data_IF_842581886184
#
_entry.id   IF_842581886184
#
_cell.length_a   1.000
_cell.length_b   1.000
_cell.length_c   1.000
_cell.angle_alpha   90.00
_cell.angle_beta   90.00
_cell.angle_gamma   90.00
#
_symmetry.space_group_name_H-M   'P 1'
#
loop_
_entity.id
_entity.type
_entity.pdbx_description
1 polymer ?
#
# COMPACT_ATOMS: atom_id res chain seq x y z
N UNK A 1 -50.14 30.05 -16.91
CA UNK A 1 -50.16 30.71 -15.73
C UNK A 1 -48.52 30.53 -15.90
N UNK A 2 -47.52 32.11 -15.91
CA UNK A 2 -46.15 31.83 -16.57
C UNK A 2 -45.23 31.59 -15.97
N UNK A 3 -44.10 30.94 -16.68
CA UNK A 3 -42.81 31.06 -16.07
C UNK A 3 -41.81 32.21 -16.11
N UNK A 4 -41.19 32.74 -15.09
CA UNK A 4 -40.20 33.97 -15.34
C UNK A 4 -39.23 32.94 -15.67
N UNK A 5 -38.58 33.93 -16.28
CA UNK A 5 -37.66 34.20 -17.52
C UNK A 5 -35.98 34.42 -16.75
N UNK A 6 -34.89 33.57 -17.11
CA UNK A 6 -33.56 33.86 -16.97
C UNK A 6 -33.35 34.96 -17.59
N UNK A 7 -31.88 35.69 -16.99
CA UNK A 7 -31.38 36.76 -16.66
C UNK A 7 -29.53 36.27 -16.41
N UNK A 8 -29.07 36.29 -17.57
CA UNK A 8 -27.19 36.47 -17.51
C UNK A 8 -26.57 38.05 -17.31
N UNK A 9 -25.48 37.28 -16.03
CA UNK A 9 -25.13 38.43 -15.53
C UNK A 9 -23.58 38.47 -16.29
N UNK A 10 -23.15 39.03 -17.01
CA UNK A 10 -21.70 38.88 -17.52
C UNK A 10 -20.74 39.87 -16.23
N UNK A 11 -20.01 39.42 -15.82
CA UNK A 11 -18.97 40.23 -15.81
C UNK A 11 -17.29 39.52 -15.86
N UNK A 12 -17.07 40.73 -16.86
CA UNK A 12 -15.40 40.26 -17.28
C UNK A 12 -14.49 41.15 -16.82
N UNK A 13 -13.00 40.90 -16.77
CA UNK A 13 -11.91 41.74 -16.47
C UNK A 13 -11.87 41.50 -15.24
N UNK A 14 -10.13 40.95 -15.04
CA UNK A 14 -9.30 41.67 -14.73
C UNK A 14 -7.60 40.76 -15.31
N UNK A 15 -7.10 40.98 -16.06
CA UNK A 15 -5.82 40.59 -16.46
C UNK A 15 -4.77 41.59 -15.84
N UNK A 16 -3.55 41.01 -14.98
CA UNK A 16 -2.82 41.55 -14.12
C UNK A 16 -1.42 40.67 -14.57
N UNK A 17 -1.00 41.41 -15.41
CA UNK A 17 0.31 41.18 -15.74
C UNK A 17 1.48 41.10 -15.11
N UNK A 18 2.10 40.12 -14.31
CA UNK A 18 3.55 40.20 -13.92
C UNK A 18 4.53 39.81 -14.73
N UNK A 19 5.22 40.91 -15.22
CA UNK A 19 6.33 41.02 -15.90
C UNK A 19 7.12 41.74 -14.76
N UNK A 20 8.67 41.14 -14.62
CA UNK A 20 10.11 41.66 -13.79
C UNK A 20 10.07 41.18 -12.26
N UNK A 21 10.80 40.52 -12.96
CA UNK A 21 12.31 39.95 -11.56
C UNK A 21 13.24 39.11 -12.40
N UNK A 22 13.90 40.36 -13.34
CA UNK A 22 15.33 38.88 -13.79
C UNK A 22 16.34 40.50 -13.74
N UNK A 23 16.99 40.53 -12.97
CA UNK A 23 18.19 41.45 -13.33
C UNK A 23 18.22 41.88 -11.77
N UNK A 24 19.58 40.98 -11.18
CA UNK A 24 20.16 41.55 -10.13
C UNK A 24 21.51 39.90 -9.21
N UNK A 25 22.55 39.68 -9.90
CA UNK A 25 23.51 39.00 -9.78
C UNK A 25 24.71 38.75 -11.30
N UNK A 26 25.14 40.31 -11.27
CA UNK A 26 26.27 40.30 -11.88
C UNK A 26 27.56 41.43 -11.39
N UNK A 27 28.20 41.35 -10.36
CA UNK A 27 29.05 41.87 -10.55
C UNK A 27 29.56 41.47 -8.79
N UNK A 28 30.95 40.59 -8.23
CA UNK A 28 32.02 40.82 -7.34
C UNK A 28 32.83 40.48 -8.23
N UNK A 29 34.00 41.03 -8.92
CA UNK A 29 35.47 40.94 -9.03
C UNK A 29 36.20 40.28 -8.43
N UNK A 30 36.81 39.35 -8.75
CA UNK A 30 37.95 39.71 -8.77
C UNK A 30 39.07 40.23 -7.56
N UNK A 31 39.36 39.60 -6.33
CA UNK A 31 40.81 40.14 -5.58
C UNK A 31 42.20 38.82 -5.98
N UNK A 32 42.93 39.06 -6.57
CA UNK A 32 44.40 38.54 -6.69
C UNK A 32 45.02 38.67 -5.37
N UNK A 33 45.37 37.90 -4.77
CA UNK A 33 46.30 38.07 -3.59
C UNK A 33 47.72 36.72 -3.83
N UNK A 34 48.62 37.21 -4.54
CA UNK A 34 49.49 36.78 -4.51
C UNK A 34 50.10 36.19 -2.86
N UNK A 35 50.41 35.32 -2.33
CA UNK A 35 50.67 34.57 -1.41
C UNK A 35 52.00 33.69 -1.55
N UNK A 36 52.87 33.70 -1.34
CA UNK A 36 54.44 32.70 -1.43
C UNK A 36 53.80 31.29 -0.92
N UNK A 37 54.14 30.67 -2.14
CA UNK A 37 54.59 28.86 -1.44
C UNK A 37 55.55 28.96 -0.47
N UNK A 38 55.01 28.26 0.42
CA UNK A 38 55.81 27.08 1.43
C UNK A 38 55.14 25.65 1.38
N UNK A 39 56.52 25.05 0.88
CA UNK A 39 56.23 23.44 0.52
C UNK A 39 56.38 23.22 1.99
N UNK A 40 55.29 22.15 2.45
CA UNK A 40 55.14 21.36 2.97
C UNK A 40 54.72 20.04 3.19
N UNK A 41 55.85 18.92 2.19
CA UNK A 41 55.22 17.87 1.88
C UNK A 41 55.13 17.30 3.17
N UNK A 42 53.65 17.04 3.81
CA UNK A 42 53.01 16.44 4.56
C UNK A 42 52.40 14.83 4.06
N UNK A 43 53.15 13.89 3.56
CA UNK A 43 52.37 12.74 3.47
C UNK A 43 51.21 12.47 4.48
N UNK A 44 49.94 12.90 4.01
CA UNK A 44 48.87 12.57 4.38
C UNK A 44 48.11 11.70 3.91
N UNK A 45 48.57 10.05 4.78
CA UNK A 45 47.92 8.74 4.52
C UNK A 45 46.67 8.90 5.31
N UNK A 46 45.62 9.13 3.89
CA UNK A 46 44.29 9.07 4.61
C UNK A 46 44.12 7.55 4.56
N UNK A 47 44.13 6.90 5.35
CA UNK A 47 43.48 5.55 5.67
C UNK A 47 42.19 5.49 5.34
N UNK A 48 41.59 5.16 4.18
CA UNK A 48 40.23 5.08 3.94
C UNK A 48 39.63 3.66 4.49
N UNK A 49 39.30 4.07 6.08
CA UNK A 49 38.42 2.63 6.25
C UNK A 49 37.18 2.58 5.61
N UNK A 50 37.35 1.79 4.51
CA UNK A 50 36.22 1.05 3.62
C UNK A 50 35.61 -0.11 4.41
N UNK A 51 34.19 0.22 5.42
CA UNK A 51 33.53 0.08 6.08
C UNK A 51 33.13 -0.47 4.91
N UNK A 52 33.12 -2.12 4.47
CA UNK A 52 32.27 -2.75 3.62
C UNK A 52 30.96 -3.03 4.11
N UNK A 53 30.11 -2.63 3.60
CA UNK A 53 28.85 -2.64 3.86
C UNK A 53 28.32 -4.24 2.74
N UNK A 54 28.37 -5.06 3.33
CA UNK A 54 27.93 -6.50 3.02
C UNK A 54 26.75 -6.44 2.88
N UNK A 55 26.24 -5.94 1.80
CA UNK A 55 24.81 -6.15 1.12
C UNK A 55 24.39 -7.36 1.57
N UNK A 56 23.63 -8.13 2.40
CA UNK A 56 22.45 -8.93 2.54
C UNK A 56 21.81 -8.86 1.30
N UNK A 57 21.41 -9.45 0.41
CA UNK A 57 20.12 -9.32 0.33
C UNK A 57 18.76 -9.99 0.57
N UNK A 58 17.99 -8.62 1.01
CA UNK A 58 16.62 -9.25 1.92
C UNK A 58 15.85 -10.22 1.22
N UNK A 59 15.48 -11.37 1.45
CA UNK A 59 14.84 -12.58 1.32
C UNK A 59 13.32 -12.63 1.29
N UNK A 60 12.49 -12.44 0.37
CA UNK A 60 11.02 -12.95 0.37
C UNK A 60 10.89 -13.75 1.49
N UNK A 61 9.79 -13.75 1.83
CA UNK A 61 9.19 -14.77 3.17
C UNK A 61 8.98 -15.75 2.27
N UNK A 62 9.25 -17.07 2.76
CA UNK A 62 8.33 -18.26 2.10
C UNK A 62 7.42 -18.43 2.95
N UNK A 63 6.37 -18.66 2.61
CA UNK A 63 4.80 -18.90 2.93
C UNK A 63 3.53 -18.30 2.19
N UNK A 64 2.58 -18.43 3.10
CA UNK A 64 1.50 -18.42 2.87
C UNK A 64 0.65 -18.08 3.70
N UNK A 65 0.16 -16.40 3.24
CA UNK A 65 -1.36 -15.86 3.66
C UNK A 65 -2.62 -15.72 3.47
N UNK A 66 -3.27 -16.21 4.38
CA UNK A 66 -4.56 -17.00 4.34
C UNK A 66 -5.18 -16.66 4.99
N UNK A 67 -6.55 -15.71 4.25
CA UNK A 67 -7.42 -14.76 4.65
C UNK A 67 -8.88 -15.91 4.56
N UNK A 68 -9.47 -15.89 5.89
CA UNK A 68 -10.82 -16.73 6.15
C UNK A 68 -12.22 -15.75 6.21
N UNK A 69 -13.31 -15.85 5.83
CA UNK A 69 -14.81 -14.93 6.22
C UNK A 69 -15.44 -15.49 5.74
N UNK A 70 -16.64 -15.20 6.68
CA UNK A 70 -18.18 -15.45 6.11
C UNK A 70 -18.78 -14.68 5.80
N UNK A 71 -19.46 -14.57 4.57
CA UNK A 71 -20.62 -13.81 3.46
C UNK A 71 -21.72 -14.37 3.58
N UNK A 72 -22.38 -12.68 4.34
CA UNK A 72 -24.20 -13.75 4.35
C UNK A 72 -24.81 -12.79 3.55
N UNK A 73 -24.37 -11.63 2.69
CA UNK A 73 -25.43 -11.55 2.15
C UNK A 73 -24.78 -10.91 0.55
N UNK A 74 -24.58 -11.16 -0.67
CA UNK A 74 -24.12 -10.47 -1.99
C UNK A 74 -23.53 -8.98 -1.85
N UNK A 75 -24.44 -8.55 -1.24
CA UNK A 75 -23.93 -6.93 -1.36
C UNK A 75 -23.25 -6.83 -0.01
N UNK A 76 -22.43 -7.64 0.52
CA UNK A 76 -21.22 -7.79 0.93
C UNK A 76 -19.64 -7.76 0.57
N UNK A 77 -20.01 -7.92 -0.82
CA UNK A 77 -18.85 -7.84 -1.42
C UNK A 77 -18.34 -7.45 -2.27
N UNK A 78 -19.28 -6.85 -3.24
CA UNK A 78 -18.74 -6.90 -4.62
C UNK A 78 -17.53 -5.75 -5.14
N UNK A 79 -17.31 -4.88 -4.15
CA UNK A 79 -16.22 -4.22 -4.19
C UNK A 79 -15.21 -4.78 -3.05
N UNK A 80 -13.92 -5.43 -3.15
CA UNK A 80 -13.27 -5.56 -2.22
C UNK A 80 -11.91 -5.40 -2.80
N UNK A 81 -11.12 -4.89 -1.42
CA UNK A 81 -9.75 -4.55 -1.73
C UNK A 81 -9.03 -5.28 0.01
N UNK A 82 -8.33 -6.17 -1.05
CA UNK A 82 -6.99 -6.69 -0.08
C UNK A 82 -5.39 -6.22 -0.20
N UNK A 83 -4.86 -5.65 0.95
CA UNK A 83 -3.71 -5.05 1.30
C UNK A 83 -2.70 -4.78 2.60
N UNK A 84 -1.45 -5.33 2.09
CA UNK A 84 -0.21 -4.70 3.32
C UNK A 84 0.13 -3.54 3.67
N UNK A 85 0.25 -3.31 4.48
CA UNK A 85 0.52 -1.93 5.19
C UNK A 85 1.84 -2.52 6.32
N UNK A 86 3.25 -1.11 5.84
CA UNK A 86 3.82 -1.34 7.10
C UNK A 86 3.74 -0.63 8.16
N UNK A 87 4.73 -0.63 9.46
CA UNK A 87 4.27 0.27 11.00
C UNK A 87 4.12 1.46 10.59
N UNK A 88 4.40 2.02 9.44
CA UNK A 88 3.67 3.72 9.28
C UNK A 88 2.73 3.82 8.67
N UNK A 89 1.92 3.07 8.14
CA UNK A 89 0.55 3.05 7.63
C UNK A 89 0.94 2.96 6.21
N UNK A 90 1.96 2.99 5.65
CA UNK A 90 2.16 3.07 4.15
C UNK A 90 1.96 1.49 3.43
N UNK A 91 1.20 1.62 1.99
CA UNK A 91 0.96 0.92 1.46
C UNK A 91 2.35 -0.15 0.90
N UNK A 92 2.28 -1.08 0.94
CA UNK A 92 3.07 -2.66 0.93
C UNK A 92 2.82 -2.91 -0.06
N UNK A 93 2.08 -3.96 -0.31
CA UNK A 93 1.44 -4.22 -1.58
C UNK A 93 -0.41 -4.85 -1.21
N UNK A 94 -0.71 -4.36 -2.54
CA UNK A 94 -1.95 -4.49 -3.18
C UNK A 94 -1.67 -6.39 -3.26
N UNK A 95 -2.62 -6.99 -2.44
CA UNK A 95 -2.84 -8.45 -2.62
C UNK A 95 -3.97 -8.90 -3.63
N UNK A 96 -4.60 -8.23 -3.49
CA UNK A 96 -6.66 -8.22 -4.08
C UNK A 96 -6.86 -7.83 -4.46
N UNK A 97 -7.77 -7.62 -5.20
CA UNK A 97 -8.85 -6.50 -5.91
C UNK A 97 -10.13 -7.39 -6.61
N UNK A 98 -11.35 -7.55 -6.04
CA UNK A 98 -12.51 -7.55 -7.14
C UNK A 98 -12.21 -6.99 -8.36
N UNK A 99 -12.91 -7.23 -9.23
CA UNK A 99 -12.51 -7.71 -10.53
C UNK A 99 -13.29 -5.81 -10.89
N UNK A 100 -14.43 -5.72 -10.68
CA UNK A 100 -15.03 -4.74 -10.96
C UNK A 100 -13.98 -2.96 -10.13
N UNK A 101 -14.12 -3.60 -9.34
CA UNK A 101 -12.78 -2.52 -8.41
C UNK A 101 -11.50 -2.37 -9.18
N UNK A 102 -10.97 -3.04 -9.68
CA UNK A 102 -9.86 -3.68 -10.08
C UNK A 102 -9.99 -2.91 -11.43
N UNK A 103 -10.93 -2.69 -12.25
CA UNK A 103 -11.50 -2.17 -14.08
C UNK A 103 -11.58 -0.34 -13.12
N UNK A 104 -11.82 0.08 -12.39
CA UNK A 104 -12.03 1.36 -12.20
C UNK A 104 -13.36 1.44 -11.49
N UNK A 105 -14.59 0.80 -10.83
CA UNK A 105 -15.66 1.52 -10.26
C UNK A 105 -15.24 2.42 -9.47
N UNK A 106 -14.34 2.43 -8.86
CA UNK A 106 -14.61 4.16 -7.85
C UNK A 106 -13.99 5.09 -9.07
N UNK A 107 -14.13 5.23 -9.92
CA UNK A 107 -14.52 6.01 -10.93
C UNK A 107 -15.48 6.55 -11.22
N UNK A 108 -16.54 6.36 -11.18
CA UNK A 108 -18.24 6.19 -11.71
C UNK A 108 -19.01 6.36 -10.32
N UNK A 109 -18.49 5.30 -9.08
CA UNK A 109 -19.23 5.88 -7.59
C UNK A 109 -18.28 6.24 -7.12
N UNK A 110 -18.43 7.20 -6.56
CA UNK A 110 -17.84 7.88 -5.41
C UNK A 110 -17.65 6.99 -3.92
N UNK A 111 -16.55 7.24 -3.31
CA UNK A 111 -16.35 6.65 -1.98
C UNK A 111 -16.20 5.16 -1.88
N UNK A 112 -15.93 4.52 -3.27
CA UNK A 112 -15.98 2.65 -3.16
C UNK A 112 -14.39 2.56 -2.63
N UNK A 113 -14.17 2.07 -1.01
CA UNK A 113 -12.89 1.50 -0.81
C UNK A 113 -11.71 2.91 -0.07
N UNK A 114 -12.51 3.69 -0.27
CA UNK A 114 -11.34 4.94 -0.03
C UNK A 114 -9.95 4.99 0.36
N UNK A 115 -9.95 3.87 1.62
CA UNK A 115 -8.46 4.11 2.03
C UNK A 115 -7.60 3.34 1.32
N UNK A 116 -7.79 2.57 0.31
CA UNK A 116 -7.39 1.21 -0.21
C UNK A 116 -6.71 2.81 -1.66
N UNK A 117 -7.92 3.42 -2.03
CA UNK A 117 -7.96 3.81 -3.34
C UNK A 117 -6.41 4.92 -3.37
N UNK A 118 -7.05 5.75 -2.02
CA UNK A 118 -6.10 6.68 -1.48
C UNK A 118 -4.94 6.46 -1.35
N UNK A 119 -4.03 5.44 -0.91
CA UNK A 119 -3.02 4.89 -0.57
C UNK A 119 -2.49 4.11 -1.93
N UNK A 120 -3.37 3.19 -2.57
CA UNK A 120 -2.47 2.33 -3.74
C UNK A 120 -2.23 3.62 -5.60
N UNK A 121 -3.37 4.79 -5.19
CA UNK A 121 -3.09 5.24 -6.61
C UNK A 121 -3.21 4.60 -7.70
N UNK A 122 -4.47 3.65 -7.27
CA UNK A 122 -4.62 2.48 -8.72
C UNK A 122 -5.04 3.41 -9.58
N UNK A 123 -5.41 4.16 -10.11
CA UNK A 123 -5.25 4.96 -11.26
C UNK A 123 -4.78 5.07 -12.16
N UNK A 124 -3.28 4.74 -11.52
CA UNK A 124 -1.82 4.89 -12.53
C UNK A 124 -1.95 3.30 -12.34
N UNK A 125 -2.09 2.30 -11.91
CA UNK A 125 -1.86 0.76 -12.11
C UNK A 125 -1.98 0.58 -13.62
N UNK A 126 -1.30 -0.20 -13.60
CA UNK A 126 -0.09 -0.75 -15.16
C UNK A 126 -1.50 -1.79 -15.42
N UNK A 127 -1.81 -2.18 -16.48
CA UNK A 127 -2.50 -3.43 -16.92
C UNK A 127 -2.09 -4.71 -15.99
N UNK A 128 -0.77 -4.90 -16.10
CA UNK A 128 -0.20 -6.45 -15.41
C UNK A 128 -0.17 -5.95 -14.45
N UNK A 129 -0.44 -4.77 -13.55
CA UNK A 129 -0.29 -5.27 -12.05
C UNK A 129 -1.68 -5.22 -11.46
N UNK A 130 -2.97 -5.12 -12.31
CA UNK A 130 -4.28 -5.50 -12.52
C UNK A 130 -4.35 -6.69 -12.84
N UNK A 131 -3.93 -7.49 -13.38
CA UNK A 131 -4.07 -8.99 -13.81
C UNK A 131 -3.38 -9.45 -12.78
N UNK A 132 -2.33 -9.05 -12.58
CA UNK A 132 -2.05 -9.90 -11.08
C UNK A 132 -2.49 -10.25 -9.33
N UNK A 133 -3.57 -8.89 -9.41
CA UNK A 133 -3.99 -9.43 -8.27
C UNK A 133 -5.97 -8.83 -8.25
N UNK A 134 -6.51 -8.69 -9.74
CA UNK A 134 -7.78 -8.91 -9.79
C UNK A 134 -8.23 -10.39 -9.38
N UNK A 135 -9.26 -10.58 -9.09
CA UNK A 135 -10.31 -11.91 -8.87
C UNK A 135 -11.57 -11.75 -9.06
N UNK A 136 -12.35 -12.76 -8.71
CA UNK A 136 -14.07 -12.91 -8.63
C UNK A 136 -13.98 -12.31 -7.20
N UNK A 137 -15.06 -11.86 -7.40
CA UNK A 137 -15.71 -11.38 -6.14
C UNK A 137 -16.29 -12.19 -5.46
N UNK A 138 -15.71 -11.88 -3.78
CA UNK A 138 -16.23 -13.23 -2.94
C UNK A 138 -17.61 -13.54 -2.90
N UNK A 139 -18.63 -14.81 -3.01
CA UNK A 139 -19.71 -15.43 -3.14
C UNK A 139 -20.45 -15.23 -1.25
N UNK A 140 -21.52 -15.54 -1.26
CA UNK A 140 -22.12 -15.96 -0.05
C UNK A 140 -21.92 -17.26 0.24
N UNK A 141 -21.51 -17.10 1.79
CA UNK A 141 -21.15 -18.34 2.03
C UNK A 141 -19.44 -18.35 2.73
N UNK A 142 -18.64 -19.80 3.07
CA UNK A 142 -17.54 -19.77 3.67
C UNK A 142 -16.82 -19.46 2.29
N UNK A 143 -15.93 -18.14 2.47
CA UNK A 143 -14.92 -18.09 1.79
C UNK A 143 -13.32 -18.16 2.83
N UNK A 144 -12.09 -18.16 1.62
CA UNK A 144 -10.76 -17.94 1.60
C UNK A 144 -10.19 -17.30 0.44
N UNK A 145 -9.11 -16.39 0.51
CA UNK A 145 -8.13 -15.83 -0.14
C UNK A 145 -6.78 -16.58 0.68
N UNK A 146 -5.83 -17.05 -0.51
CA UNK A 146 -4.88 -17.08 -0.26
C UNK A 146 -3.54 -16.88 -1.08
N UNK A 147 -2.28 -16.15 -0.15
CA UNK A 147 -1.56 -15.22 -0.82
C UNK A 147 0.05 -16.35 -0.81
N UNK A 148 0.73 -16.73 -1.56
CA UNK A 148 2.18 -16.91 -1.73
C UNK A 148 3.53 -15.75 -1.33
N UNK A 149 3.72 -15.62 -0.40
CA UNK A 149 4.38 -13.99 -0.12
C UNK A 149 5.50 -14.11 -0.81
N UNK A 150 6.35 -15.05 -1.18
CA UNK A 150 7.57 -15.25 -1.95
C UNK A 150 7.13 -14.44 -3.27
N UNK A 151 6.15 -15.05 -3.78
CA UNK A 151 5.66 -13.97 -5.53
C UNK A 151 5.08 -13.21 -5.21
N UNK A 152 4.47 -12.45 -4.15
CA UNK A 152 4.41 -11.03 -3.56
C UNK A 152 5.90 -10.22 -3.61
N UNK A 153 6.73 -10.97 -3.30
CA UNK A 153 8.09 -10.06 -2.52
C UNK A 153 8.07 -9.37 -1.19
N UNK A 154 7.42 -10.22 -0.72
CA UNK A 154 7.06 -9.61 0.96
C UNK A 154 8.09 -10.11 1.87
N UNK A 155 8.70 -9.03 2.42
CA UNK A 155 9.93 -9.42 3.14
C UNK A 155 9.42 -9.61 4.42
N UNK A 156 10.60 -10.52 5.35
CA UNK A 156 10.18 -10.60 7.07
C UNK A 156 9.65 -9.73 7.78
N UNK A 157 8.68 -9.17 8.07
CA UNK A 157 8.36 -7.90 8.94
C UNK A 157 6.85 -8.29 9.97
N UNK A 158 6.83 -7.06 10.62
CA UNK A 158 5.57 -7.02 10.83
C UNK A 158 4.77 -5.79 9.63
N UNK A 159 3.50 -6.42 9.50
CA UNK A 159 2.68 -5.77 8.94
C UNK A 159 1.19 -5.02 9.25
N UNK A 160 0.37 -4.39 8.99
CA UNK A 160 -0.96 -4.30 8.81
C UNK A 160 -1.50 -5.10 7.64
N UNK A 161 -2.12 -6.00 8.06
CA UNK A 161 -3.02 -6.44 7.32
C UNK A 161 -4.25 -5.45 7.15
N UNK A 162 -4.98 -5.58 6.18
CA UNK A 162 -5.87 -4.65 5.95
C UNK A 162 -7.29 -5.34 4.59
N UNK A 163 -8.30 -5.41 4.54
CA UNK A 163 -9.22 -5.47 3.66
C UNK A 163 -10.06 -4.34 4.23
N UNK A 164 -10.77 -4.31 2.92
CA UNK A 164 -11.71 -2.76 3.02
C UNK A 164 -12.92 -3.29 1.81
N UNK A 165 -13.89 -3.48 2.13
CA UNK A 165 -15.66 -3.66 1.56
C UNK A 165 -16.12 -2.52 1.68
N UNK A 166 -16.74 -2.14 0.34
CA UNK A 166 -18.11 -1.36 0.23
C UNK A 166 -19.18 -2.14 0.06
N UNK A 167 -20.07 -1.64 0.87
CA UNK A 167 -21.15 -1.68 0.77
C UNK A 167 -22.06 -1.07 -0.32
N UNK A 168 -22.83 -0.40 -0.27
CA UNK A 168 -23.45 1.10 -1.08
C UNK A 168 -23.40 2.37 -0.77
N UNK A 169 -23.34 3.04 -1.59
CA UNK A 169 -23.96 4.25 -1.26
C UNK A 169 -22.03 4.76 -1.21
N UNK A 170 -21.93 5.27 0.60
CA UNK A 170 -21.07 5.50 0.54
C UNK A 170 -20.07 4.81 1.69
N UNK A 171 -20.67 3.79 2.20
CA UNK A 171 -20.74 3.05 3.11
C UNK A 171 -19.62 1.83 3.16
N UNK A 172 -18.17 1.59 3.51
CA UNK A 172 -17.46 1.07 3.53
C UNK A 172 -17.19 0.33 5.28
N UNK A 173 -16.17 -1.08 5.47
CA UNK A 173 -16.12 -1.82 6.49
C UNK A 173 -14.49 -1.93 6.32
N UNK A 174 -13.74 -1.48 7.17
CA UNK A 174 -12.28 -2.30 7.34
C UNK A 174 -12.08 -2.95 8.08
N UNK A 175 -11.15 -3.99 7.89
CA UNK A 175 -10.77 -4.65 8.96
C UNK A 175 -9.28 -4.61 8.84
N UNK A 176 -8.76 -4.37 9.81
CA UNK A 176 -7.52 -3.85 10.18
C UNK A 176 -6.76 -4.87 11.42
N UNK A 177 -5.94 -5.98 11.00
CA UNK A 177 -5.31 -6.37 12.14
C UNK A 177 -3.75 -6.16 11.81
N UNK A 178 -2.81 -6.39 13.06
CA UNK A 178 -0.94 -6.23 13.06
C UNK A 178 -1.02 -8.11 12.76
N UNK A 179 -0.10 -8.11 11.55
CA UNK A 179 0.36 -9.58 11.72
C UNK A 179 2.02 -9.86 11.31
N UNK A 180 2.60 -10.67 12.18
CA UNK A 180 4.55 -10.34 11.98
C UNK A 180 4.19 -11.99 10.32
N UNK A 181 5.31 -11.46 9.71
CA UNK A 181 5.47 -12.16 8.66
C UNK A 181 7.09 -12.68 8.57
N UNK A 182 7.44 -14.00 8.99
CA UNK A 182 8.77 -14.58 8.98
C UNK A 182 8.78 -16.12 9.23
N UNK A 183 9.46 -16.55 9.95
CA UNK A 183 9.90 -18.01 10.42
C UNK A 183 8.88 -18.49 11.16
N UNK A 184 7.82 -18.10 12.16
CA UNK A 184 7.15 -18.83 12.53
C UNK A 184 5.98 -18.06 11.81
N UNK A 185 4.76 -19.17 12.35
CA UNK A 185 3.33 -19.52 12.12
C UNK A 185 2.80 -17.91 12.52
N UNK A 186 2.12 -17.23 12.49
CA UNK A 186 0.87 -16.01 13.51
C UNK A 186 -0.36 -16.22 12.57
N UNK A 187 -1.31 -15.35 13.71
CA UNK A 187 -2.27 -14.97 12.89
C UNK A 187 -3.24 -13.72 13.93
N UNK A 188 -4.03 -13.43 12.82
CA UNK A 188 -4.38 -11.86 13.31
C UNK A 188 -5.80 -12.39 13.62
N UNK A 189 -6.70 -11.09 14.25
CA UNK A 189 -7.65 -11.05 14.00
C UNK A 189 -8.32 -9.65 13.95
N UNK A 190 -8.73 -9.25 13.03
CA UNK A 190 -8.79 -7.70 12.28
C UNK A 190 -9.79 -7.10 13.13
N UNK A 191 -9.31 -5.87 13.63
CA UNK A 191 -10.40 -5.12 14.87
C UNK A 191 -11.17 -4.01 13.00
N UNK A 192 -12.74 -3.89 13.56
CA UNK A 192 -12.77 -3.06 12.24
C UNK A 192 -13.65 -2.10 12.50
N UNK A 193 -13.23 -1.36 11.40
CA UNK A 193 -14.36 0.09 11.38
C UNK A 193 -14.99 0.29 10.09
N UNK A 194 -15.76 1.34 10.55
CA UNK A 194 -16.96 1.75 9.67
C UNK A 194 -16.83 3.38 8.94
N UNK A 195 -16.86 3.50 8.30
CA UNK A 195 -16.95 4.94 7.45
C UNK A 195 -18.37 4.71 6.32
N UNK A 196 -18.84 6.35 6.44
CA UNK A 196 -18.70 7.23 7.22
C UNK A 196 -19.12 7.10 8.75
N UNK A 197 -19.87 5.87 9.27
CA UNK A 197 -20.44 5.52 10.14
C UNK A 197 -20.83 3.83 10.01
N UNK A 198 -21.54 3.03 11.01
CA UNK A 198 -21.93 1.74 10.82
C UNK A 198 -23.51 1.78 10.22
N UNK A 199 -23.03 0.93 9.57
CA UNK A 199 -24.50 0.49 8.71
C UNK A 199 -25.23 -0.22 9.65
N UNK A 200 -26.66 -0.13 9.76
CA UNK A 200 -27.53 -1.15 10.77
C UNK A 200 -27.33 -2.51 10.21
N UNK A 201 -27.01 -3.41 10.00
CA UNK A 201 -26.47 -4.33 9.51
C UNK A 201 -25.14 -4.94 9.38
N UNK A 202 -24.45 -3.91 9.10
CA UNK A 202 -22.96 -3.82 8.93
C UNK A 202 -22.10 -5.27 9.26
N UNK A 203 -21.96 -5.42 10.57
CA UNK A 203 -21.57 -6.60 11.14
C UNK A 203 -22.10 -8.17 10.88
N UNK A 204 -23.48 -8.25 10.37
CA UNK A 204 -23.77 -9.05 9.79
C UNK A 204 -23.03 -9.29 8.48
N UNK A 205 -22.56 -8.30 7.38
CA UNK A 205 -22.57 -8.67 6.42
C UNK A 205 -21.31 -9.91 6.18
N UNK A 206 -20.37 -9.41 6.46
CA UNK A 206 -19.21 -9.96 6.58
C UNK A 206 -18.74 -10.45 8.52
N UNK A 207 -18.63 -11.61 8.62
CA UNK A 207 -17.69 -12.23 9.98
C UNK A 207 -16.71 -13.37 9.84
N UNK A 208 -16.22 -13.28 10.91
CA UNK A 208 -15.52 -13.80 11.12
C UNK A 208 -14.13 -13.83 10.01
N UNK A 209 -13.81 -12.83 9.93
CA UNK A 209 -12.45 -12.34 9.55
C UNK A 209 -11.01 -13.03 10.04
N UNK A 210 -10.40 -13.27 9.72
CA UNK A 210 -9.48 -14.36 10.18
C UNK A 210 -8.24 -14.37 9.21
N UNK A 211 -7.11 -13.87 9.93
CA UNK A 211 -5.58 -14.02 9.05
C UNK A 211 -4.95 -14.30 9.74
N UNK A 212 -4.31 -15.75 8.84
CA UNK A 212 -2.83 -16.51 9.26
C UNK A 212 -1.74 -16.75 8.36
N UNK A 213 -0.98 -16.95 8.46
CA UNK A 213 0.63 -16.95 7.88
C UNK A 213 0.66 -18.21 8.37
N UNK A 214 1.43 -19.38 7.70
CA UNK A 214 1.94 -20.28 7.63
C UNK A 214 3.25 -20.40 6.66
N UNK A 215 4.31 -20.54 7.59
CA UNK A 215 5.65 -20.45 6.78
C UNK A 215 5.95 -21.95 5.71
N UNK A 216 6.66 -21.67 4.70
CA UNK A 216 7.31 -22.73 4.27
C UNK A 216 8.64 -23.27 5.30
N UNK A 217 7.72 -24.70 5.43
CA UNK A 217 9.15 -25.23 6.15
C UNK A 217 9.70 -26.12 5.22
N UNK A 218 11.22 -25.92 4.98
CA UNK A 218 11.89 -26.70 4.59
C UNK A 218 12.03 -28.02 4.76
N UNK A 219 11.05 -28.91 3.62
CA UNK A 219 11.26 -30.81 4.09
C UNK A 219 12.98 -31.07 3.88
N UNK A 220 13.85 -30.01 3.49
CA UNK A 220 14.96 -30.54 3.31
C UNK A 220 16.25 -30.71 4.37
N UNK A 221 15.73 -30.72 5.39
CA UNK A 221 16.89 -31.27 6.81
C UNK A 221 16.61 -32.40 6.56
N UNK A 222 18.06 -33.33 5.72
CA UNK A 222 18.22 -34.76 6.24
C UNK A 222 18.33 -34.97 7.80
N UNK A 223 17.38 -35.97 7.89
CA UNK A 223 16.98 -36.60 9.51
C UNK A 223 18.44 -36.78 10.18
N UNK A 224 18.37 -36.17 11.06
CA UNK A 224 18.86 -36.71 12.24
C UNK A 224 18.84 -37.72 12.79
N UNK A 225 19.42 -38.27 11.72
CA UNK A 225 20.00 -40.04 12.05
C UNK A 225 20.01 -40.19 13.51
N UNK A 226 18.89 -40.46 14.71
CA UNK A 226 19.40 -40.94 15.92
C UNK A 226 19.99 -42.54 15.89
N UNK A 227 21.37 -42.17 16.17
CA UNK A 227 21.83 -43.97 16.61
C UNK A 227 21.73 -44.27 18.11
N UNK A 228 20.77 -45.16 17.46
CA UNK A 228 20.27 -45.67 18.92
C UNK A 228 21.41 -46.66 19.13
N UNK A 229 21.49 -46.80 20.67
CA UNK A 229 22.57 -47.31 21.44
C UNK A 229 22.89 -48.42 20.87
#
# INVERSE_FOLDING_TARGET
MPSPELTPGFCVDRMGSAQGISAAIKHLAKRRVMGRVARLSGLLILSANIIGFSYVPEVPVAGKLQITYLVSSDDASRFTAVWLENEGGELVKTLFVSSELAQGAFTVEGDICPDWIKKSHWEKASQAEVDAVSGPTPTVGSGSLSFDLKKHGILPGVYFFCMQIHIHDNYNILYKGQIRLGEKPAEAQPEVSYSPKKYESAEDLLRDVRVRFTPETDTNQPGSATKEP
#
